data_IF_353387223085
#
_entry.id   IF_353387223085
#
_cell.length_a   1.000
_cell.length_b   1.000
_cell.length_c   1.000
_cell.angle_alpha   90.00
_cell.angle_beta   90.00
_cell.angle_gamma   90.00
#
_symmetry.space_group_name_H-M   'P 1'
#
loop_
_entity.id
_entity.type
_entity.pdbx_description
1 polymer ?
#
# COMPACT_ATOMS: atom_id res chain seq x y z
N UNK A 1 47.99 -8.30 -21.51
CA UNK A 1 46.97 -7.11 -20.95
C UNK A 1 46.51 -6.38 -22.35
N UNK A 2 45.10 -6.77 -21.67
CA UNK A 2 43.91 -6.67 -23.29
C UNK A 2 44.04 -4.92 -23.42
N UNK A 3 44.33 -4.50 -24.75
CA UNK A 3 44.00 -2.93 -25.37
C UNK A 3 43.06 -2.08 -25.13
N UNK A 4 43.30 -1.11 -24.83
CA UNK A 4 42.18 0.13 -23.95
C UNK A 4 40.99 0.05 -24.85
N UNK A 5 41.13 -0.26 -26.37
CA UNK A 5 40.07 -0.22 -27.25
C UNK A 5 39.58 -0.97 -27.57
N UNK A 6 39.54 -2.55 -27.05
CA UNK A 6 38.96 -3.30 -26.73
C UNK A 6 37.91 -3.11 -25.58
N UNK A 7 38.52 -3.04 -24.90
CA UNK A 7 37.48 -2.29 -23.27
C UNK A 7 36.26 -1.69 -24.12
N UNK A 8 37.11 -0.77 -24.70
CA UNK A 8 35.81 0.20 -25.08
C UNK A 8 34.55 -0.49 -25.49
N UNK A 9 35.19 -1.10 -26.39
CA UNK A 9 33.94 -1.64 -27.27
C UNK A 9 32.96 -2.90 -26.80
N UNK A 10 33.40 -3.46 -25.62
CA UNK A 10 32.81 -4.57 -25.04
C UNK A 10 31.47 -3.66 -24.49
N UNK A 11 32.21 -2.40 -23.36
CA UNK A 11 31.33 -1.70 -22.66
C UNK A 11 30.44 -1.05 -23.83
N UNK A 12 30.43 -0.44 -25.33
CA UNK A 12 29.47 -0.01 -25.63
C UNK A 12 28.20 -0.85 -26.45
N UNK A 13 29.07 -2.72 -26.23
CA UNK A 13 28.26 -3.92 -26.67
C UNK A 13 27.47 -3.89 -25.80
N UNK A 14 27.38 -3.94 -24.67
CA UNK A 14 26.73 -4.15 -22.95
C UNK A 14 26.08 -3.01 -22.93
N UNK A 15 26.42 -1.71 -23.12
CA UNK A 15 24.93 -0.83 -22.96
C UNK A 15 24.26 -0.75 -24.14
N UNK A 16 24.43 -1.31 -25.16
CA UNK A 16 23.66 -1.44 -26.32
C UNK A 16 22.48 -2.62 -26.31
N UNK A 17 22.97 -3.78 -24.96
CA UNK A 17 22.80 -4.89 -24.92
C UNK A 17 21.14 -4.64 -23.96
N UNK A 18 22.12 -4.00 -22.82
CA UNK A 18 21.10 -3.37 -21.87
C UNK A 18 19.94 -2.26 -22.57
N UNK A 19 20.21 -1.88 -23.05
CA UNK A 19 19.26 -0.49 -23.82
C UNK A 19 18.10 -1.47 -24.49
N UNK A 20 18.47 -2.13 -25.49
CA UNK A 20 17.97 -3.10 -26.28
C UNK A 20 17.01 -3.74 -25.61
N UNK A 21 17.54 -4.52 -24.63
CA UNK A 21 16.56 -5.51 -23.51
C UNK A 21 15.53 -4.73 -22.71
N UNK A 22 15.82 -3.63 -21.95
CA UNK A 22 15.23 -2.66 -21.60
C UNK A 22 13.89 -2.05 -22.24
N UNK A 23 14.54 -1.62 -23.91
CA UNK A 23 13.60 -1.34 -24.82
C UNK A 23 12.52 -2.41 -25.07
N UNK A 24 13.12 -3.39 -25.68
CA UNK A 24 12.30 -4.76 -25.89
C UNK A 24 11.49 -5.11 -24.66
N UNK A 25 11.50 -5.50 -23.63
CA UNK A 25 11.04 -5.19 -22.22
C UNK A 25 9.96 -4.01 -22.18
N UNK A 26 10.14 -3.09 -22.42
CA UNK A 26 8.59 -1.69 -22.54
C UNK A 26 8.04 -1.69 -23.30
N UNK A 27 8.67 -2.53 -24.95
CA UNK A 27 7.62 -1.96 -26.04
C UNK A 27 6.79 -3.42 -25.71
N UNK A 28 7.22 -4.68 -25.19
CA UNK A 28 6.06 -5.62 -25.05
C UNK A 28 5.41 -5.77 -24.31
N UNK A 29 5.63 -4.88 -22.78
CA UNK A 29 4.49 -4.17 -21.93
C UNK A 29 3.29 -3.73 -22.41
N UNK A 30 3.65 -3.08 -23.53
CA UNK A 30 2.46 -1.72 -24.39
C UNK A 30 2.32 -2.32 -25.87
N UNK A 31 2.39 -3.38 -25.68
CA UNK A 31 1.79 -4.62 -27.44
C UNK A 31 -0.08 -4.08 -27.02
N UNK A 32 -0.39 -3.11 -27.90
CA UNK A 32 -1.99 -3.32 -28.37
C UNK A 32 -2.51 -4.78 -28.73
N UNK A 33 -1.56 -5.19 -29.39
CA UNK A 33 -1.84 -6.93 -29.95
C UNK A 33 -1.95 -7.87 -28.37
N UNK A 34 -1.29 -7.49 -27.31
CA UNK A 34 -0.96 -7.92 -25.85
C UNK A 34 -3.09 -9.03 -25.66
N UNK A 35 -2.93 -10.20 -25.37
CA UNK A 35 -4.44 -10.82 -24.99
C UNK A 35 -4.85 -10.23 -23.56
N UNK A 36 -5.88 -9.73 -22.92
CA UNK A 36 -5.85 -8.76 -21.82
C UNK A 36 -5.77 -9.85 -20.91
N UNK A 37 -5.09 -9.63 -19.51
CA UNK A 37 -4.81 -10.26 -19.00
C UNK A 37 -5.56 -10.79 -17.88
N UNK A 38 -5.99 -12.34 -17.42
CA UNK A 38 -7.15 -12.54 -16.56
C UNK A 38 -7.57 -11.41 -15.94
N UNK A 39 -6.56 -10.38 -14.71
CA UNK A 39 -7.19 -9.69 -14.13
C UNK A 39 -8.18 -8.42 -14.85
N UNK A 40 -7.02 -8.21 -15.75
CA UNK A 40 -7.66 -6.90 -16.69
C UNK A 40 -9.14 -7.29 -17.34
N UNK A 41 -8.94 -8.61 -17.61
CA UNK A 41 -10.80 -9.11 -17.84
C UNK A 41 -11.70 -8.91 -16.68
N UNK A 42 -11.16 -9.86 -15.72
CA UNK A 42 -12.03 -9.89 -14.16
C UNK A 42 -12.88 -8.18 -13.69
N UNK A 43 -12.08 -7.63 -13.63
CA UNK A 43 -12.10 -6.11 -13.64
C UNK A 43 -12.91 -5.33 -14.68
N UNK A 44 -12.80 -5.73 -15.63
CA UNK A 44 -13.51 -4.89 -16.79
C UNK A 44 -15.07 -5.87 -16.82
N UNK A 45 -15.30 -7.16 -16.51
CA UNK A 45 -16.26 -7.77 -16.38
C UNK A 45 -17.42 -6.88 -14.91
N UNK A 46 -16.38 -7.04 -14.15
CA UNK A 46 -16.96 -6.49 -13.22
C UNK A 46 -17.47 -4.94 -12.92
N UNK A 47 -17.02 -4.15 -13.48
CA UNK A 47 -17.58 -2.70 -13.79
C UNK A 47 -18.55 -2.79 -14.82
N UNK A 48 -18.38 -3.32 -16.01
CA UNK A 48 -19.46 -3.35 -17.11
C UNK A 48 -20.40 -3.66 -16.13
N UNK A 49 -20.67 -4.96 -15.33
CA UNK A 49 -21.86 -5.62 -14.90
C UNK A 49 -22.30 -4.41 -13.95
N UNK A 50 -21.44 -3.26 -13.19
CA UNK A 50 -21.94 -2.45 -11.89
C UNK A 50 -22.76 -1.77 -13.37
N UNK A 51 -22.03 -0.95 -14.44
CA UNK A 51 -22.88 0.01 -14.97
C UNK A 51 -24.43 -0.35 -15.61
N UNK A 52 -24.60 -2.07 -16.38
CA UNK A 52 -25.32 -2.11 -16.99
C UNK A 52 -26.47 -2.77 -16.16
N UNK A 53 -26.05 -3.70 -15.44
CA UNK A 53 -26.93 -4.50 -14.35
C UNK A 53 -27.34 -4.06 -12.88
N UNK A 54 -26.26 -3.62 -12.35
CA UNK A 54 -26.67 -3.08 -11.47
C UNK A 54 -28.00 -1.74 -11.44
N UNK A 55 -28.73 -1.84 -10.41
CA UNK A 55 -30.21 -1.42 -10.55
C UNK A 55 -29.92 0.11 -10.06
N UNK A 56 -29.00 0.86 -9.56
CA UNK A 56 -28.53 1.81 -9.29
C UNK A 56 -26.85 2.02 -9.76
N UNK A 57 -26.96 2.35 -11.11
CA UNK A 57 -25.69 2.12 -11.98
C UNK A 57 -25.01 3.72 -11.89
N UNK A 58 -24.09 3.39 -10.48
CA UNK A 58 -23.34 4.66 -10.60
C UNK A 58 -21.77 5.20 -12.02
N UNK A 59 -22.01 6.44 -11.87
CA UNK A 59 -21.07 6.89 -13.02
C UNK A 59 -19.49 6.26 -12.32
N UNK A 60 -18.89 5.80 -13.63
CA UNK A 60 -16.85 5.48 -12.74
C UNK A 60 -16.21 6.60 -13.55
N UNK A 61 -16.52 7.66 -12.51
CA UNK A 61 -15.74 9.07 -13.00
C UNK A 61 -14.86 9.34 -11.73
N UNK A 62 -14.29 10.43 -11.44
CA UNK A 62 -13.30 11.18 -10.36
C UNK A 62 -14.12 10.82 -9.08
N UNK A 63 -15.81 11.39 -8.89
CA UNK A 63 -16.52 11.29 -7.65
C UNK A 63 -16.31 9.65 -7.17
N UNK A 64 -16.25 8.89 -8.11
CA UNK A 64 -16.35 7.35 -7.82
C UNK A 64 -15.17 6.74 -7.37
N UNK A 65 -13.58 7.15 -7.69
CA UNK A 65 -12.74 7.27 -7.86
C UNK A 65 -12.49 7.77 -6.10
N UNK A 66 -13.11 9.05 -5.66
CA UNK A 66 -13.07 9.25 -4.38
C UNK A 66 -13.32 8.55 -3.41
N UNK A 67 -14.64 8.39 -3.57
CA UNK A 67 -15.12 6.78 -2.93
C UNK A 67 -14.49 5.70 -2.67
N UNK A 68 -14.00 5.27 -3.76
CA UNK A 68 -13.23 3.75 -3.62
C UNK A 68 -12.07 4.34 -3.03
N UNK A 69 -11.39 5.29 -3.35
CA UNK A 69 -9.91 5.65 -2.51
C UNK A 69 -10.59 5.29 -0.87
N UNK A 70 -11.27 6.21 -0.64
CA UNK A 70 -11.82 6.55 1.06
C UNK A 70 -12.13 5.05 1.28
N UNK A 71 -12.66 4.29 0.68
CA UNK A 71 -13.65 3.16 1.46
C UNK A 71 -12.45 1.98 1.20
N UNK A 72 -11.70 1.74 0.32
CA UNK A 72 -10.25 1.46 0.48
C UNK A 72 -9.25 1.25 1.61
N UNK A 73 -8.37 2.82 1.65
CA UNK A 73 -7.89 2.68 2.72
C UNK A 73 -8.55 2.28 4.32
N UNK A 74 -9.86 2.61 4.64
CA UNK A 74 -10.99 2.28 5.14
C UNK A 74 -10.46 0.95 5.86
N UNK A 75 -10.67 0.26 5.02
CA UNK A 75 -10.97 -1.42 4.94
C UNK A 75 -9.20 -1.91 4.96
N UNK A 76 -8.30 -1.27 4.31
CA UNK A 76 -6.82 -1.92 4.51
C UNK A 76 -6.31 -1.44 5.53
N UNK A 77 -6.76 -0.33 6.31
CA UNK A 77 -5.61 0.19 8.31
C UNK A 77 -6.78 0.74 8.44
N UNK A 78 -8.55 0.50 8.67
CA UNK A 78 -9.45 0.97 9.75
C UNK A 78 -8.41 1.84 11.05
N UNK A 79 -7.82 0.82 11.90
CA UNK A 79 -7.26 1.28 12.28
C UNK A 79 -5.79 2.22 12.83
N UNK A 80 -5.63 2.53 11.20
CA UNK A 80 -4.11 3.48 11.38
C UNK A 80 -2.65 2.87 12.21
N UNK A 81 -2.71 1.97 12.45
CA UNK A 81 -1.72 1.10 13.00
C UNK A 81 -0.42 0.64 11.74
N UNK A 82 -0.75 0.76 10.28
CA UNK A 82 0.35 0.03 9.75
C UNK A 82 0.74 1.11 8.94
N UNK A 83 -0.02 1.85 8.01
CA UNK A 83 0.22 2.99 7.25
C UNK A 83 0.76 4.27 8.46
N UNK A 84 1.64 5.06 7.19
CA UNK A 84 2.06 6.46 7.95
C UNK A 84 1.70 7.19 6.77
N UNK A 85 1.42 8.91 7.66
CA UNK A 85 0.75 10.15 6.53
C UNK A 85 1.51 9.81 5.31
N UNK A 86 2.91 9.16 5.25
CA UNK A 86 3.86 10.21 4.24
C UNK A 86 3.20 8.84 3.53
N UNK A 87 2.88 7.76 3.61
CA UNK A 87 2.21 6.46 2.95
C UNK A 87 0.67 6.81 2.60
N UNK A 88 0.02 7.51 3.27
CA UNK A 88 -1.44 7.67 2.39
C UNK A 88 -1.58 8.84 1.83
N UNK A 89 -0.21 9.88 1.74
CA UNK A 89 0.09 11.03 0.75
C UNK A 89 0.86 10.13 -0.12
N UNK A 90 1.55 9.30 -0.63
CA UNK A 90 1.89 8.45 -1.70
C UNK A 90 0.63 8.17 -2.73
N UNK A 91 -0.15 7.17 -1.82
CA UNK A 91 -1.59 6.89 -1.96
C UNK A 91 -2.51 7.98 -2.84
N UNK A 92 -2.83 9.05 -2.16
CA UNK A 92 -3.74 9.95 -2.76
C UNK A 92 -3.49 10.52 -4.07
N UNK A 93 -2.32 10.07 -5.03
CA UNK A 93 -2.11 10.82 -6.11
C UNK A 93 -2.83 9.74 -7.05
N UNK A 94 -3.31 8.81 -6.57
CA UNK A 94 -4.61 7.94 -7.14
C UNK A 94 -5.74 7.94 -6.85
N UNK A 95 -6.26 9.26 -5.67
CA UNK A 95 -7.73 9.57 -5.78
C UNK A 95 -8.67 9.79 -5.70
N UNK A 96 -7.99 10.75 -7.78
CA UNK A 96 -9.02 11.13 -8.53
C UNK A 96 -8.73 9.35 -9.86
N UNK A 97 -8.25 9.02 -10.08
CA UNK A 97 -7.48 8.38 -11.15
C UNK A 97 -7.67 6.43 -11.02
N UNK A 98 -8.91 6.20 -10.08
CA UNK A 98 -8.92 4.72 -9.60
C UNK A 98 -9.92 4.10 -10.69
N UNK A 99 -10.90 5.07 -11.77
CA UNK A 99 -11.61 5.24 -12.57
C UNK A 99 -11.10 5.08 -13.99
N UNK A 100 -9.93 5.47 -14.39
CA UNK A 100 -9.15 6.08 -15.00
C UNK A 100 -8.40 4.23 -14.98
N UNK A 101 -7.55 4.06 -14.11
CA UNK A 101 -6.81 2.48 -14.05
C UNK A 101 -7.71 1.65 -14.55
N UNK A 102 -9.49 1.23 -14.08
CA UNK A 102 -10.59 0.64 -14.08
C UNK A 102 -10.50 0.42 -15.88
N UNK A 103 -10.55 1.68 -15.99
CA UNK A 103 -11.10 1.86 -17.70
C UNK A 103 -9.72 1.40 -18.95
N UNK A 104 -8.10 1.74 -18.12
CA UNK A 104 -7.40 1.34 -19.34
C UNK A 104 -6.66 -0.18 -18.59
N UNK A 105 -7.34 -0.63 -17.41
CA UNK A 105 -7.14 -2.16 -17.34
C UNK A 105 -5.66 -2.13 -16.29
N UNK A 106 -5.16 -1.00 -16.08
CA UNK A 106 -3.94 -1.00 -15.22
C UNK A 106 -4.19 -0.86 -14.07
N UNK A 107 -3.26 -0.91 -12.28
CA UNK A 107 -3.67 -1.73 -11.10
C UNK A 107 -2.45 -0.97 -10.15
N UNK A 108 -1.78 0.29 -11.11
CA UNK A 108 -0.74 1.08 -10.03
C UNK A 108 -1.15 0.96 -8.37
N UNK A 109 -2.34 1.67 -8.61
CA UNK A 109 -3.07 2.18 -7.15
C UNK A 109 -3.03 0.89 -6.36
N UNK A 110 -3.11 -0.27 -6.65
CA UNK A 110 -3.40 -1.71 -6.30
C UNK A 110 -2.09 -2.05 -5.73
N UNK A 111 -0.83 -1.93 -6.75
CA UNK A 111 0.19 -2.32 -6.74
C UNK A 111 0.67 -1.82 -5.36
N UNK A 112 1.03 -0.48 -5.23
CA UNK A 112 1.43 0.47 -4.75
C UNK A 112 1.00 0.10 -3.07
N UNK A 113 -0.12 0.08 -3.03
CA UNK A 113 -0.97 -0.26 -1.17
C UNK A 113 -0.65 -1.40 -0.85
N UNK A 114 -0.52 -2.57 -1.62
CA UNK A 114 -0.18 -4.08 -1.19
C UNK A 114 0.91 -3.75 -1.25
N UNK A 115 2.24 -3.33 -1.37
CA UNK A 115 3.61 -2.97 -1.50
C UNK A 115 3.61 -2.69 0.04
N UNK A 116 2.99 -1.20 -0.12
CA UNK A 116 3.36 -0.54 0.92
C UNK A 116 2.39 -1.61 3.07
N UNK A 117 1.73 -1.75 2.46
CA UNK A 117 0.85 -2.78 3.66
C UNK A 117 1.86 -3.76 4.05
N UNK A 118 2.51 -4.38 3.01
CA UNK A 118 3.10 -5.67 3.12
C UNK A 118 4.54 -5.32 3.64
N UNK A 119 5.03 -4.17 3.48
CA UNK A 119 6.58 -3.84 3.91
C UNK A 119 6.21 -3.24 5.64
N UNK A 120 4.74 -2.25 5.85
CA UNK A 120 4.41 -1.83 6.87
C UNK A 120 4.34 -3.37 7.97
N UNK A 121 3.32 -4.16 7.72
CA UNK A 121 3.06 -5.49 8.19
C UNK A 121 4.21 -5.98 8.86
N UNK A 122 5.29 -5.80 8.04
CA UNK A 122 6.65 -6.53 8.59
C UNK A 122 7.50 -6.02 9.58
N UNK A 123 7.17 -4.76 9.63
CA UNK A 123 8.17 -3.73 10.22
C UNK A 123 7.18 -3.39 11.67
N UNK A 124 5.94 -3.97 11.57
CA UNK A 124 5.08 -3.72 12.19
C UNK A 124 5.10 -5.11 13.78
N UNK A 125 5.37 -5.78 12.94
CA UNK A 125 5.88 -7.01 13.46
C UNK A 125 6.99 -7.24 14.42
N UNK A 126 8.18 -7.13 13.73
CA UNK A 126 9.41 -6.01 14.51
C UNK A 126 9.68 -5.70 15.54
N UNK A 127 8.21 -4.24 15.22
CA UNK A 127 8.31 -3.02 16.58
C UNK A 127 7.68 -4.01 17.46
N UNK A 128 6.69 -5.03 17.01
CA UNK A 128 6.10 -5.61 18.29
C UNK A 128 6.73 -6.09 19.08
N UNK A 129 7.46 -7.30 18.57
CA UNK A 129 8.88 -8.20 19.50
C UNK A 129 9.52 -6.87 20.25
N UNK A 130 9.94 -5.96 19.55
CA UNK A 130 11.07 -4.90 20.24
C UNK A 130 10.19 -4.83 21.62
N UNK A 131 8.90 -4.32 21.48
CA UNK A 131 8.47 -3.16 22.75
C UNK A 131 7.82 -4.20 23.66
N UNK A 132 7.64 -5.96 23.25
CA UNK A 132 7.23 -6.74 23.67
C UNK A 132 8.60 -6.97 24.54
N UNK A 133 9.55 -6.93 24.52
CA UNK A 133 10.87 -7.61 24.84
C UNK A 133 11.15 -6.84 26.17
N UNK A 134 10.57 -5.85 26.73
CA UNK A 134 10.51 -5.04 27.92
C UNK A 134 9.36 -4.73 28.75
N UNK A 135 9.46 -5.29 29.60
CA UNK A 135 7.90 -4.95 30.58
C UNK A 135 7.48 -3.77 30.73
N UNK A 136 6.32 -3.03 30.53
CA UNK A 136 5.39 -1.84 30.93
C UNK A 136 5.30 -1.73 32.26
N UNK A 137 5.82 -0.45 32.20
CA UNK A 137 5.14 -0.02 33.73
C UNK A 137 4.23 0.91 33.62
N UNK A 138 3.35 0.57 35.05
CA UNK A 138 1.89 1.21 35.14
C UNK A 138 1.59 2.23 35.83
N UNK A 139 2.85 2.86 36.35
CA UNK A 139 3.06 3.93 37.47
C UNK A 139 2.44 5.54 36.37
N UNK A 140 2.21 5.45 35.36
CA UNK A 140 2.14 6.77 35.45
C UNK A 140 0.26 7.06 34.85
N UNK A 141 -0.01 8.53 34.44
CA UNK A 141 -1.22 8.68 33.95
C UNK A 141 -0.96 8.77 32.04
N UNK A 142 -1.38 7.68 31.95
CA UNK A 142 -1.58 7.90 30.37
C UNK A 142 -2.93 7.60 29.44
N UNK A 143 -3.47 8.28 28.69
CA UNK A 143 -4.61 8.07 27.70
C UNK A 143 -4.65 7.00 26.36
N UNK A 144 -5.11 6.42 26.40
CA UNK A 144 -5.34 5.73 25.10
C UNK A 144 -6.80 5.65 24.45
N UNK A 145 -6.76 6.30 22.65
CA UNK A 145 -7.89 6.83 22.17
C UNK A 145 -8.62 4.81 21.63
N UNK A 146 -9.94 4.45 22.45
CA UNK A 146 -10.27 3.48 21.18
C UNK A 146 -11.47 3.39 20.29
N UNK A 147 -11.63 4.34 20.32
CA UNK A 147 -12.59 5.08 18.75
C UNK A 147 -11.28 4.92 17.76
N UNK A 148 -11.07 4.13 16.79
CA UNK A 148 -10.29 4.26 15.89
C UNK A 148 -10.59 4.87 14.27
N UNK A 149 -12.08 5.71 14.46
CA UNK A 149 -12.73 6.75 13.57
C UNK A 149 -11.90 8.46 13.99
N UNK A 150 -11.49 8.46 15.33
CA UNK A 150 -11.18 9.86 15.74
C UNK A 150 -9.51 9.72 15.97
N UNK A 151 -8.80 8.76 15.45
CA UNK A 151 -7.17 8.01 14.66
C UNK A 151 -7.00 9.21 14.24
N UNK A 152 -5.54 9.35 13.96
CA UNK A 152 -5.03 9.92 12.77
C UNK A 152 -4.01 9.10 12.42
N UNK A 153 -3.19 8.64 10.48
CA UNK A 153 -2.00 8.30 10.61
C UNK A 153 -0.73 9.04 11.37
N UNK A 154 0.06 7.89 11.78
CA UNK A 154 1.02 8.51 12.57
C UNK A 154 1.82 9.20 11.22
N UNK A 155 2.17 10.24 11.72
CA UNK A 155 3.31 11.36 10.81
C UNK A 155 4.47 11.34 10.57
N UNK A 156 4.88 10.32 11.28
CA UNK A 156 6.36 9.97 11.66
C UNK A 156 6.69 8.75 12.28
N UNK A 157 7.93 7.97 12.13
CA UNK A 157 8.13 6.52 12.43
C UNK A 157 8.32 6.83 14.07
N UNK A 158 8.28 7.65 14.93
CA UNK A 158 8.78 8.02 16.24
C UNK A 158 6.93 7.92 16.97
N UNK A 159 6.05 8.35 16.03
CA UNK A 159 4.59 8.68 16.52
C UNK A 159 4.35 7.48 15.81
N UNK A 160 4.77 6.61 15.61
CA UNK A 160 3.91 5.40 15.02
C UNK A 160 4.22 3.95 16.02
N UNK A 161 5.91 4.06 16.45
CA UNK A 161 6.41 3.76 17.66
C UNK A 161 5.47 4.11 18.78
N UNK A 162 5.08 5.11 19.16
CA UNK A 162 4.46 6.05 20.36
C UNK A 162 3.26 5.25 20.58
N UNK A 163 2.09 5.04 19.30
CA UNK A 163 0.64 4.80 19.23
C UNK A 163 1.23 3.35 19.04
N UNK A 164 1.86 2.33 18.75
CA UNK A 164 2.28 1.32 19.27
C UNK A 164 2.68 0.61 20.60
N UNK A 165 3.17 1.43 21.01
CA UNK A 165 3.63 1.53 22.82
C UNK A 165 2.44 1.77 23.21
N UNK A 166 1.63 2.54 23.20
CA UNK A 166 0.81 2.85 23.76
C UNK A 166 -0.60 1.66 23.91
N UNK A 167 -0.74 1.04 22.58
CA UNK A 167 -1.54 0.02 22.20
C UNK A 167 -1.59 -1.03 22.81
N UNK A 168 0.02 -1.38 23.03
CA UNK A 168 0.58 -2.51 23.42
C UNK A 168 0.54 -2.59 24.92
N UNK A 169 0.56 -1.88 25.68
CA UNK A 169 0.98 -1.03 27.15
C UNK A 169 -0.59 -1.60 27.35
N UNK A 170 -1.81 -0.90 26.89
CA UNK A 170 -3.06 -1.03 27.08
C UNK A 170 -3.68 -2.21 26.68
N UNK A 171 -3.35 -3.31 26.33
CA UNK A 171 -4.10 -4.91 25.42
C UNK A 171 -3.02 -5.48 26.35
N UNK A 172 -1.99 -4.86 27.49
CA UNK A 172 -1.02 -5.83 28.44
C UNK A 172 -2.29 -5.60 29.80
N UNK A 173 -2.40 -4.73 30.04
CA UNK A 173 -3.41 -3.93 31.09
C UNK A 173 -4.81 -5.00 31.25
N UNK A 174 -5.57 -4.29 30.34
CA UNK A 174 -6.64 -5.59 29.80
C UNK A 174 -6.31 -6.69 29.84
N UNK A 175 -5.43 -7.21 29.43
CA UNK A 175 -5.34 -9.24 29.65
C UNK A 175 -4.89 -9.17 31.48
N UNK A 176 -4.10 -8.42 32.05
CA UNK A 176 -3.92 -8.40 33.30
C UNK A 176 -5.02 -8.11 34.39
N UNK A 177 -5.87 -6.86 33.81
CA UNK A 177 -6.88 -6.53 34.89
C UNK A 177 -8.25 -8.04 34.11
N UNK A 178 -8.22 -8.58 33.03
CA UNK A 178 -9.34 -9.75 33.17
C UNK A 178 -8.91 -11.33 33.81
N UNK A 179 -7.34 -11.56 34.18
CA UNK A 179 -6.82 -12.61 34.87
C UNK A 179 -7.09 -12.27 36.30
N UNK A 180 -7.48 -11.05 37.37
CA UNK A 180 -7.95 -10.63 38.31
C UNK A 180 -9.24 -10.92 38.65
N UNK A 181 -10.21 -10.87 37.98
CA UNK A 181 -11.21 -11.16 37.92
C UNK A 181 -11.84 -12.83 37.94
#
# INVERSE_FOLDING_TARGET
>A
MLSSRFKIGMYAGAVGAVFGLASYRFYRHNDPAALPSKEQVLVGTLVQGLSTAHYQPERIDDAFSKRVFDLYLKRIDYRKKLLTQPDVNQLRQYETKIDDETKASTHEFLDLSTKLINERTKQMQALTHELLAQPFTFDTDETFQTDFEKSTFPASAADQREQWRKLLKFETLTRVAEMMD
#
